data_IF_155390804348
#
_entry.id   IF_155390804348
#
_cell.length_a   1.000
_cell.length_b   1.000
_cell.length_c   1.000
_cell.angle_alpha   90.00
_cell.angle_beta   90.00
_cell.angle_gamma   90.00
#
_symmetry.space_group_name_H-M   'P 1'
#
loop_
_entity.id
_entity.type
_entity.pdbx_description
1 polymer ?
#
# COMPACT_ATOMS: atom_id res chain seq x y z
N UNK A 1 7.52 -26.89 9.64
CA UNK A 1 8.14 -26.01 9.51
C UNK A 1 9.62 -26.49 10.60
N UNK A 2 10.88 -26.18 10.37
CA UNK A 2 11.84 -26.43 11.16
C UNK A 2 11.76 -26.26 12.80
N UNK A 3 11.95 -26.61 13.75
CA UNK A 3 11.87 -26.06 15.76
C UNK A 3 12.72 -25.13 15.77
N UNK A 4 13.46 -24.41 15.17
CA UNK A 4 14.49 -23.66 15.57
C UNK A 4 13.56 -22.19 14.57
N UNK A 5 12.78 -22.28 13.40
CA UNK A 5 12.33 -21.52 13.01
C UNK A 5 11.49 -20.02 13.55
N UNK A 6 11.89 -19.21 13.35
CA UNK A 6 11.45 -17.73 14.15
C UNK A 6 10.86 -16.87 13.33
N UNK A 7 9.91 -17.35 13.18
CA UNK A 7 8.39 -17.20 12.13
C UNK A 7 8.55 -15.08 12.19
N UNK A 8 8.84 -14.10 13.12
CA UNK A 8 9.34 -13.16 13.00
C UNK A 8 10.43 -12.37 12.05
N UNK A 9 10.91 -13.87 11.85
CA UNK A 9 12.67 -12.98 10.75
C UNK A 9 12.19 -13.32 9.28
N UNK A 10 10.81 -12.79 9.08
CA UNK A 10 10.60 -12.71 7.59
C UNK A 10 11.84 -12.06 6.61
N UNK A 11 12.31 -12.50 5.37
CA UNK A 11 13.01 -11.86 4.46
C UNK A 11 12.31 -10.36 4.01
N UNK A 12 11.07 -10.56 3.75
CA UNK A 12 10.33 -8.73 3.15
C UNK A 12 9.06 -9.65 3.75
N UNK A 13 8.14 -8.31 3.59
CA UNK A 13 6.54 -8.26 3.69
C UNK A 13 6.00 -7.73 2.44
N UNK A 14 4.99 -7.97 1.86
CA UNK A 14 4.19 -7.24 0.51
C UNK A 14 2.87 -6.80 1.01
N UNK A 15 2.64 -5.49 1.41
CA UNK A 15 1.20 -4.85 1.73
C UNK A 15 0.68 -4.62 0.40
N UNK A 16 -0.41 -4.78 -0.10
CA UNK A 16 -1.28 -3.81 -0.83
C UNK A 16 -2.25 -3.05 -0.12
N UNK A 17 -1.94 -1.65 -0.92
CA UNK A 17 -3.10 -0.62 -0.10
C UNK A 17 -4.44 -0.26 -1.68
N UNK A 18 -5.34 -0.54 -1.10
CA UNK A 18 -6.43 0.10 -2.43
C UNK A 18 -6.83 1.56 -1.93
N UNK A 19 -6.16 2.49 -3.03
CA UNK A 19 -6.42 3.88 -3.09
C UNK A 19 -7.72 4.34 -3.15
N UNK A 20 -8.78 3.88 -3.59
CA UNK A 20 -9.81 4.21 -3.91
C UNK A 20 -10.85 4.32 -2.53
N UNK A 21 -10.06 3.47 -1.61
CA UNK A 21 -10.99 3.42 0.04
C UNK A 21 -10.33 4.84 0.40
N UNK A 22 -9.92 5.69 0.24
CA UNK A 22 -9.49 7.16 0.38
C UNK A 22 -10.55 8.11 -0.03
N UNK A 23 -11.24 8.86 1.18
CA UNK A 23 -12.51 10.14 0.57
C UNK A 23 -12.15 10.83 -0.40
N UNK A 24 -10.51 11.58 -0.66
CA UNK A 24 -10.02 12.22 -1.38
C UNK A 24 -9.67 12.24 -2.77
N UNK A 25 -9.94 10.14 -2.76
CA UNK A 25 -9.21 9.66 -3.98
C UNK A 25 -9.82 10.37 -5.49
N UNK A 26 -9.67 10.98 -6.91
CA UNK A 26 -10.02 11.20 -7.70
C UNK A 26 -11.05 10.19 -8.37
N UNK A 27 -11.90 10.99 -9.23
CA UNK A 27 -12.68 9.36 -10.17
C UNK A 27 -11.69 8.88 -11.37
N UNK A 28 -11.33 9.75 -11.95
CA UNK A 28 -9.84 9.55 -12.91
C UNK A 28 -8.56 9.97 -12.05
N UNK A 29 -7.66 8.94 -12.21
CA UNK A 29 -6.21 9.04 -11.52
C UNK A 29 -5.38 8.44 -12.75
N UNK A 30 -4.31 9.78 -12.77
CA UNK A 30 -3.32 9.24 -13.95
C UNK A 30 -2.49 7.99 -13.28
N UNK A 31 -2.05 7.01 -14.40
CA UNK A 31 -1.49 5.68 -14.23
C UNK A 31 -0.24 6.04 -13.55
N UNK A 32 0.60 7.11 -14.41
CA UNK A 32 1.92 7.86 -14.80
C UNK A 32 2.56 8.26 -13.53
N UNK A 33 1.67 9.38 -12.80
CA UNK A 33 1.47 10.19 -11.90
C UNK A 33 1.98 8.88 -10.44
N UNK A 34 0.99 7.77 -10.28
CA UNK A 34 1.04 6.85 -9.16
C UNK A 34 2.70 5.84 -9.57
N UNK A 35 2.83 5.46 -10.62
CA UNK A 35 4.13 4.75 -11.14
C UNK A 35 5.50 5.46 -10.32
N UNK A 36 5.26 7.34 -10.76
CA UNK A 36 5.77 8.15 -10.08
C UNK A 36 6.71 8.43 -8.70
N UNK A 37 4.79 8.31 -8.28
CA UNK A 37 5.18 8.18 -7.23
C UNK A 37 5.80 7.17 -6.42
N UNK A 38 5.44 5.78 -6.71
CA UNK A 38 5.94 5.02 -6.59
C UNK A 38 7.26 4.66 -6.39
N UNK A 39 8.09 5.15 -7.62
CA UNK A 39 9.48 5.29 -7.92
C UNK A 39 10.27 6.23 -6.95
N UNK A 40 9.44 7.12 -6.88
CA UNK A 40 10.00 8.11 -5.13
C UNK A 40 10.87 7.45 -3.68
N UNK A 41 9.27 6.71 -3.79
CA UNK A 41 9.40 5.52 -2.39
C UNK A 41 10.16 4.44 -2.60
N UNK A 42 10.99 3.92 -3.86
CA UNK A 42 11.77 2.98 -3.66
C UNK A 42 13.33 3.28 -3.11
N UNK A 43 13.45 1.87 -2.85
CA UNK A 43 15.34 2.57 -2.05
C UNK A 43 15.07 2.84 -1.09
N UNK A 44 16.05 3.11 -0.21
CA UNK A 44 16.76 3.74 1.16
C UNK A 44 16.05 5.11 1.36
N UNK A 45 15.28 5.31 1.81
CA UNK A 45 14.73 6.06 2.14
C UNK A 45 14.32 6.74 3.82
N UNK A 46 14.89 7.66 4.52
CA UNK A 46 14.26 8.39 5.70
C UNK A 46 12.34 8.47 6.18
N UNK A 47 11.61 7.59 6.71
CA UNK A 47 10.27 7.36 6.42
C UNK A 47 10.03 8.85 7.86
N UNK A 48 10.61 9.43 8.51
CA UNK A 48 10.44 10.27 9.73
C UNK A 48 8.84 11.10 9.18
N UNK A 49 8.92 11.85 7.99
CA UNK A 49 7.62 11.95 8.06
C UNK A 49 6.35 11.76 7.56
N UNK A 50 6.66 10.33 6.82
CA UNK A 50 5.94 9.25 6.46
C UNK A 50 5.42 8.18 7.50
N UNK A 51 5.78 7.73 9.05
CA UNK A 51 5.51 7.22 10.04
C UNK A 51 5.27 7.68 11.09
N UNK A 52 4.17 7.00 11.81
CA UNK A 52 4.12 7.34 13.38
C UNK A 52 5.55 7.04 14.08
N UNK A 53 6.24 7.99 14.50
CA UNK A 53 7.68 7.64 15.27
C UNK A 53 7.47 6.91 16.42
N UNK A 54 8.12 5.80 16.97
CA UNK A 54 7.61 5.73 18.48
C UNK A 54 9.38 5.99 18.93
N UNK A 55 9.87 5.78 20.60
CA UNK A 55 10.93 6.32 20.39
C UNK A 55 12.35 5.11 20.50
N UNK A 56 13.01 5.70 19.99
CA UNK A 56 14.50 4.23 19.49
C UNK A 56 14.30 3.62 17.98
N UNK A 57 13.09 3.96 17.54
CA UNK A 57 13.21 3.42 15.99
C UNK A 57 13.88 4.14 15.15
N UNK A 58 14.58 3.07 14.42
CA UNK A 58 15.31 4.02 13.47
C UNK A 58 13.95 4.09 12.30
N UNK A 59 14.15 5.18 11.55
CA UNK A 59 13.22 5.44 10.52
C UNK A 59 13.76 5.36 9.25
N UNK A 60 15.00 4.63 9.08
CA UNK A 60 15.72 4.41 7.95
C UNK A 60 14.72 3.39 7.51
N UNK A 61 14.47 2.52 6.36
CA UNK A 61 14.05 1.45 5.40
C UNK A 61 14.41 1.87 4.33
N UNK A 62 14.40 0.53 3.51
CA UNK A 62 14.72 -0.06 1.94
C UNK A 62 13.40 -0.44 1.83
N UNK A 63 12.66 0.27 0.83
CA UNK A 63 11.50 -0.73 -0.16
C UNK A 63 11.91 -1.27 -1.29
N UNK A 64 11.88 -2.35 -1.33
CA UNK A 64 12.52 -3.54 -2.77
C UNK A 64 11.38 -3.33 -3.62
N UNK A 65 10.21 -2.85 -3.66
CA UNK A 65 9.29 -2.56 -4.59
C UNK A 65 8.35 -2.03 -4.29
N UNK A 66 8.05 -0.77 -5.24
CA UNK A 66 6.68 -0.18 -5.30
C UNK A 66 6.15 -0.08 -6.65
N UNK A 67 4.95 -0.36 -6.93
CA UNK A 67 4.45 -0.72 -8.13
C UNK A 67 2.76 -0.26 -8.15
N UNK A 68 2.06 0.82 -9.20
CA UNK A 68 0.63 0.85 -9.09
C UNK A 68 0.06 -0.82 -9.31
N UNK A 69 -1.43 -0.89 -8.62
CA UNK A 69 -2.25 -1.91 -8.63
C UNK A 69 -3.51 -1.76 -9.57
N UNK A 70 -3.24 -2.56 -10.77
CA UNK A 70 -4.31 -1.61 -11.61
C UNK A 70 -4.49 -3.12 -12.26
N UNK A 71 -6.53 -2.59 -12.64
CA UNK A 71 -7.31 -3.49 -13.14
C UNK A 71 -7.15 -3.76 -14.77
N UNK A 72 -7.84 -4.75 -14.89
CA UNK A 72 -7.53 -5.05 -16.22
C UNK A 72 -7.62 -3.91 -17.37
N UNK A 73 -8.81 -3.28 -17.01
CA UNK A 73 -9.14 -2.47 -17.88
C UNK A 73 -8.46 -0.81 -17.98
N UNK A 74 -7.37 -1.15 -17.22
CA UNK A 74 -6.31 0.38 -16.75
C UNK A 74 -6.06 1.15 -15.93
N UNK A 75 -7.77 0.85 -14.76
CA UNK A 75 -7.58 1.87 -13.68
C UNK A 75 -6.92 1.80 -12.52
N UNK A 76 -6.36 2.92 -12.06
CA UNK A 76 -5.74 2.66 -10.55
C UNK A 76 -6.74 1.70 -9.98
N UNK A 77 -6.15 0.90 -8.64
CA UNK A 77 -7.20 0.23 -7.66
C UNK A 77 -6.25 0.99 -6.72
N UNK A 78 -5.10 1.17 -7.09
CA UNK A 78 -4.21 0.64 -5.74
C UNK A 78 -2.65 0.94 -5.71
N UNK A 79 -1.49 0.67 -4.96
CA UNK A 79 -0.44 0.25 -4.88
C UNK A 79 0.04 -1.15 -4.48
N UNK A 80 1.00 -1.79 -4.54
CA UNK A 80 2.00 -2.87 -3.96
C UNK A 80 3.23 -2.68 -3.41
N UNK A 81 3.43 -2.46 -2.40
CA UNK A 81 5.11 -2.15 -1.78
C UNK A 81 5.19 -3.36 -1.42
N UNK A 82 6.69 -3.43 -1.13
CA UNK A 82 7.50 -4.56 -0.86
C UNK A 82 8.44 -3.57 0.45
N UNK A 83 8.90 -4.44 1.57
CA UNK A 83 10.10 -4.06 2.24
C UNK A 83 10.04 -5.16 3.17
N UNK A 84 11.33 -4.98 3.72
CA UNK A 84 11.78 -5.88 4.90
C UNK A 84 11.23 -5.78 6.00
N UNK A 85 10.40 -4.69 6.57
CA UNK A 85 10.50 -4.06 7.35
C UNK A 85 9.66 -3.18 7.48
N UNK A 86 8.33 -2.26 7.55
CA UNK A 86 7.43 -1.04 7.45
C UNK A 86 7.54 -0.54 9.42
N UNK A 87 7.54 0.97 9.30
CA UNK A 87 7.32 1.27 10.50
C UNK A 87 5.78 1.46 10.91
N UNK A 88 5.28 1.92 12.46
CA UNK A 88 4.04 1.86 12.05
C UNK A 88 3.31 3.46 11.34
N UNK A 89 2.09 2.78 10.78
CA UNK A 89 1.57 4.14 9.77
C UNK A 89 2.84 4.30 8.58
N UNK A 90 3.40 3.68 8.32
CA UNK A 90 3.90 4.01 7.19
C UNK A 90 3.78 3.97 5.91
N UNK A 91 2.73 2.73 5.83
CA UNK A 91 1.95 1.94 4.54
C UNK A 91 1.07 3.15 4.72
N UNK A 92 0.31 3.54 5.47
CA UNK A 92 -0.81 4.55 5.65
C UNK A 92 -0.84 5.77 5.11
N UNK A 93 0.47 6.42 5.46
CA UNK A 93 0.78 7.76 5.10
C UNK A 93 1.58 8.13 3.83
N UNK A 94 2.11 6.90 2.88
CA UNK A 94 2.29 6.74 1.36
C UNK A 94 1.49 7.37 1.73
N UNK A 95 0.22 5.64 1.50
CA UNK A 95 -0.87 6.09 0.35
C UNK A 95 -1.99 7.38 0.39
N UNK A 96 -1.70 7.91 1.91
CA UNK A 96 -2.25 9.22 1.98
C UNK A 96 -1.48 10.74 0.86
N UNK A 97 0.02 10.11 0.91
CA UNK A 97 0.47 10.78 0.14
C UNK A 97 0.55 10.94 -1.26
N UNK A 98 0.09 9.80 -1.99
CA UNK A 98 0.22 9.17 -3.53
C UNK A 98 -1.49 9.43 -3.60
N UNK A 99 -2.43 9.60 -2.81
CA UNK A 99 -3.45 9.74 -3.47
C UNK A 99 -3.71 11.71 -3.07
N UNK A 100 -3.20 12.08 -2.34
CA UNK A 100 -2.75 13.50 -2.35
C UNK A 100 -2.29 14.16 -3.41
N UNK A 101 -1.59 13.27 -4.01
CA UNK A 101 -0.71 13.65 -5.57
C UNK A 101 -2.03 13.68 -6.75
N UNK A 102 -2.61 12.04 -6.42
CA UNK A 102 -3.62 12.14 -7.68
C UNK A 102 -4.42 13.09 -7.35
N UNK A 103 -4.86 13.48 -6.17
CA UNK A 103 -6.17 14.40 -5.84
C UNK A 103 -5.26 15.95 -6.25
N UNK A 104 -4.54 16.44 -6.10
CA UNK A 104 -4.07 17.75 -6.70
C UNK A 104 -4.04 18.17 -5.09
N UNK A 105 -3.73 17.63 -3.95
CA UNK A 105 -3.87 18.12 -2.60
C UNK A 105 -2.75 18.74 -2.01
N UNK A 106 -1.60 17.82 -2.59
CA UNK A 106 -0.12 18.16 -2.53
C UNK A 106 0.66 17.67 -3.97
N UNK A 107 2.28 18.09 -4.50
CA UNK A 107 2.65 18.07 -5.54
C UNK A 107 3.97 17.17 -5.62
N UNK A 108 4.59 16.11 -5.82
CA UNK A 108 5.77 15.39 -6.21
C UNK A 108 6.89 16.28 -4.95
N UNK A 109 7.05 17.17 -5.21
CA UNK A 109 8.17 17.62 -4.68
C UNK A 109 7.62 18.01 -2.91
N UNK A 110 6.37 18.22 -2.39
CA UNK A 110 6.42 17.79 -1.08
C UNK A 110 6.44 16.34 -0.93
N UNK A 111 6.48 15.59 -1.33
CA UNK A 111 6.84 13.52 -1.10
C UNK A 111 8.38 13.97 -0.86
N UNK A 112 9.00 14.72 -1.98
CA UNK A 112 10.48 14.74 -2.18
C UNK A 112 11.19 15.12 -0.94
N UNK A 113 10.36 16.47 -0.31
CA UNK A 113 10.74 17.02 0.76
C UNK A 113 10.57 16.27 1.64
N UNK A 114 9.21 15.65 2.00
CA UNK A 114 9.38 15.03 3.36
C UNK A 114 10.26 13.47 3.89
N UNK A 115 10.57 12.96 2.08
CA UNK A 115 11.90 12.09 2.27
C UNK A 115 13.08 12.47 2.49
N UNK A 116 13.42 13.99 1.85
CA UNK A 116 14.83 14.73 1.97
C UNK A 116 15.29 14.85 2.75
N UNK A 117 14.20 16.01 3.81
CA UNK A 117 13.85 16.56 4.75
C UNK A 117 13.59 15.96 6.02
N UNK A 118 13.54 15.03 6.62
CA UNK A 118 13.27 14.50 7.81
C UNK A 118 13.55 15.63 8.96
N UNK A 119 13.73 16.21 9.12
CA UNK A 119 14.09 17.41 10.05
C UNK A 119 13.25 18.27 10.22
N UNK A 120 12.77 18.41 8.94
CA UNK A 120 11.34 19.65 8.26
C UNK A 120 9.63 18.78 8.74
N UNK A 121 9.00 19.04 9.60
CA UNK A 121 8.03 18.18 10.13
C UNK A 121 6.83 18.58 8.69
N UNK A 122 7.00 17.55 8.26
CA UNK A 122 5.56 17.51 7.01
C UNK A 122 4.65 16.09 7.48
N UNK A 123 3.30 16.58 7.62
CA UNK A 123 2.01 15.66 6.89
C UNK A 123 1.07 15.72 6.53
N UNK A 124 1.74 14.56 5.44
CA UNK A 124 0.53 14.38 4.14
C UNK A 124 -0.48 13.51 4.37
N UNK A 125 -1.18 13.74 5.24
CA UNK A 125 -2.05 12.67 5.95
C UNK A 125 -1.92 10.97 6.41
N UNK A 126 -3.19 10.72 6.43
CA UNK A 126 -2.81 8.97 6.79
C UNK A 126 -4.14 8.49 6.34
N UNK A 127 -3.73 7.45 5.32
CA UNK A 127 -5.07 7.11 4.96
C UNK A 127 -5.58 6.03 5.90
N UNK A 128 -6.94 5.63 5.50
CA UNK A 128 -7.61 4.96 6.15
C UNK A 128 -7.15 2.96 6.81
N UNK A 129 -7.52 2.48 7.36
CA UNK A 129 -6.86 1.39 7.48
C UNK A 129 -7.64 0.07 6.61
N UNK A 130 -9.09 0.30 5.97
CA UNK A 130 -9.62 -0.50 5.73
C UNK A 130 -9.12 -0.86 3.95
N UNK A 131 -7.95 0.09 3.23
CA UNK A 131 -7.59 -0.05 2.61
C UNK A 131 -6.47 -0.98 2.09
N UNK A 132 -6.27 -0.99 3.40
CA UNK A 132 -4.34 -2.25 3.99
C UNK A 132 -4.56 -3.72 4.03
N UNK A 133 -4.45 -4.28 2.91
CA UNK A 133 -4.09 -5.48 3.50
C UNK A 133 -2.38 -5.86 3.51
N UNK A 134 -1.90 -6.75 4.30
CA UNK A 134 -0.65 -7.76 4.24
C UNK A 134 -0.57 -8.92 3.18
N UNK A 135 -0.71 -8.65 2.29
CA UNK A 135 -0.46 -9.59 1.06
C UNK A 135 0.51 -11.21 1.67
N UNK A 136 1.28 -10.71 1.26
CA UNK A 136 2.56 -11.85 1.70
C UNK A 136 3.82 -11.63 2.47
N UNK A 137 3.85 -12.83 2.81
CA UNK A 137 5.54 -12.70 4.21
C UNK A 137 6.49 -13.86 3.10
N UNK A 138 7.73 -13.03 3.29
CA UNK A 138 8.63 -14.39 2.56
C UNK A 138 9.56 -14.76 4.08
N UNK A 139 9.90 -15.88 3.95
CA UNK A 139 10.75 -16.32 4.91
C UNK A 139 11.45 -17.40 4.49
N UNK A 140 12.81 -17.25 5.11
CA UNK A 140 13.88 -19.03 4.12
C UNK A 140 13.12 -20.35 5.09
N UNK A 141 12.40 -20.18 5.74
CA UNK A 141 11.95 -21.63 6.28
C UNK A 141 10.99 -21.86 5.54
N UNK A 142 10.10 -21.02 5.20
CA UNK A 142 8.69 -21.28 4.38
C UNK A 142 8.94 -21.24 3.12
N UNK A 143 8.66 -22.46 2.27
CA UNK A 143 8.13 -22.19 1.04
C UNK A 143 6.86 -21.18 0.74
N UNK A 144 6.33 -20.28 0.63
CA UNK A 144 5.29 -19.07 -0.38
C UNK A 144 4.12 -20.79 -1.24
N UNK A 145 3.49 -20.60 -0.90
CA UNK A 145 2.26 -21.46 -1.75
C UNK A 145 1.85 -20.66 -2.65
N UNK A 146 1.74 -19.21 -2.53
CA UNK A 146 1.40 -18.50 -3.42
C UNK A 146 2.13 -17.87 -4.39
N UNK A 147 1.38 -17.24 -5.80
CA UNK A 147 2.52 -16.44 -6.64
C UNK A 147 2.52 -15.12 -6.34
N UNK A 148 4.03 -15.15 -6.48
CA UNK A 148 4.50 -13.45 -6.54
C UNK A 148 4.09 -12.59 -7.37
N UNK A 149 3.36 -12.91 -7.99
CA UNK A 149 1.99 -11.86 -8.97
C UNK A 149 0.63 -11.33 -8.21
N UNK A 150 0.28 -10.09 -8.53
CA UNK A 150 -0.31 -8.82 -8.29
C UNK A 150 -1.62 -10.21 -8.05
N UNK A 151 -2.55 -9.84 -6.85
CA UNK A 151 -3.88 -10.57 -7.21
C UNK A 151 -4.53 -9.71 -8.20
N UNK A 152 -5.69 -10.31 -8.94
CA UNK A 152 -6.77 -10.20 -10.37
C UNK A 152 -7.78 -9.49 -9.64
N UNK A 153 -8.02 -8.00 -9.97
CA UNK A 153 -8.67 -7.03 -9.61
C UNK A 153 -10.31 -7.27 -10.69
N UNK A 154 -10.60 -8.03 -10.96
CA UNK A 154 -12.19 -8.45 -12.34
C UNK A 154 -12.98 -8.21 -10.99
N UNK A 155 -12.94 -8.79 -10.07
CA UNK A 155 -14.30 -8.41 -8.98
C UNK A 155 -14.27 -7.83 -7.77
N UNK A 156 -13.76 -6.30 -8.63
CA UNK A 156 -13.39 -5.04 -7.76
C UNK A 156 -14.68 -4.32 -8.71
N UNK A 157 -15.75 -3.72 -7.99
CA UNK A 157 -16.61 -2.89 -8.38
C UNK A 157 -15.66 -0.87 -8.48
N UNK A 158 -15.97 -0.42 -9.45
CA UNK A 158 -15.26 1.09 -9.74
C UNK A 158 -16.49 1.87 -7.93
N UNK A 159 -14.86 2.44 -8.04
CA UNK A 159 -15.57 3.77 -6.32
C UNK A 159 -16.49 4.58 -7.56
N UNK A 160 -17.88 4.89 -6.80
CA UNK A 160 -18.59 5.81 -7.08
C UNK A 160 -18.24 6.98 -7.40
N UNK A 161 -18.80 7.99 -7.92
CA UNK A 161 -18.50 9.98 -7.77
C UNK A 161 -19.49 10.03 -6.65
N UNK A 162 -20.59 10.11 -6.80
CA UNK A 162 -21.61 10.67 -5.18
C UNK A 162 -21.02 10.13 -3.87
N UNK A 163 -20.82 11.39 -3.09
CA UNK A 163 -20.21 11.13 -1.78
C UNK A 163 -20.91 10.22 -0.73
N UNK A 164 -22.29 9.84 -1.26
CA UNK A 164 -23.39 9.27 -0.54
C UNK A 164 -23.59 7.41 -0.72
N UNK A 165 -22.88 7.54 -1.98
CA UNK A 165 -22.82 6.42 -2.77
C UNK A 165 -21.51 5.21 -2.28
N UNK A 166 -20.10 6.80 -2.04
CA UNK A 166 -18.52 6.18 -2.25
C UNK A 166 -18.88 5.18 -0.35
N UNK A 167 -19.70 6.60 0.49
CA UNK A 167 -19.87 5.66 2.04
C UNK A 167 -20.29 4.75 1.96
N UNK A 168 -21.22 4.25 1.46
CA UNK A 168 -22.25 3.23 1.18
C UNK A 168 -21.19 1.62 1.01
N UNK A 169 -20.87 2.25 -0.63
CA UNK A 169 -19.66 1.81 -1.43
C UNK A 169 -18.55 1.19 -0.51
N UNK A 170 -18.07 2.01 0.81
CA UNK A 170 -16.78 1.42 1.73
C UNK A 170 -17.05 -0.15 2.16
N UNK A 171 -18.54 -0.12 2.42
CA UNK A 171 -18.71 -1.42 3.20
C UNK A 171 -18.24 -2.56 2.00
N UNK A 172 -19.12 -2.28 0.51
CA UNK A 172 -18.50 -3.35 -0.58
C UNK A 172 -17.37 -3.24 -0.35
N UNK A 173 -16.55 -2.77 -0.66
CA UNK A 173 -14.54 -2.42 -1.00
C UNK A 173 -13.92 -3.37 0.20
N UNK A 174 -14.66 -3.40 1.02
CA UNK A 174 -13.52 -4.48 1.90
C UNK A 174 -14.16 -5.30 1.79
N UNK A 175 -15.42 -6.08 1.73
CA UNK A 175 -16.11 -7.42 1.57
C UNK A 175 -15.11 -8.08 0.32
N UNK A 176 -14.87 -7.50 -1.09
CA UNK A 176 -14.31 -7.23 -2.24
C UNK A 176 -12.83 -7.71 -1.88
N UNK A 177 -11.56 -6.73 -0.94
CA UNK A 177 -10.90 -7.21 -0.59
C UNK A 177 -10.53 -8.43 0.31
N UNK A 178 -12.09 -8.90 1.40
CA UNK A 178 -11.44 -9.84 1.96
C UNK A 178 -12.18 -11.06 1.25
N UNK A 179 -13.10 -10.66 0.00
CA UNK A 179 -13.26 -12.23 -0.98
C UNK A 179 -12.13 -12.59 -1.53
N UNK A 180 -11.16 -11.59 -2.22
CA UNK A 180 -9.74 -11.33 -2.74
C UNK A 180 -8.84 -12.74 -1.71
N UNK A 181 -8.51 -12.34 -0.24
CA UNK A 181 -7.87 -13.05 0.54
C UNK A 181 -8.62 -14.45 0.48
N UNK A 182 -9.91 -14.61 0.46
CA UNK A 182 -10.68 -16.08 0.74
C UNK A 182 -10.27 -16.75 -0.64
N UNK A 183 -10.04 -15.86 -1.91
CA UNK A 183 -9.90 -16.69 -3.00
C UNK A 183 -8.60 -17.15 -3.26
N UNK A 184 -8.03 -16.31 -3.12
CA UNK A 184 -6.24 -16.67 -2.97
C UNK A 184 -6.21 -17.80 -2.04
N UNK A 185 -7.13 -18.01 -0.42
CA UNK A 185 -6.52 -18.89 0.24
C UNK A 185 -6.98 -20.15 -0.42
N UNK A 186 -8.23 -20.08 -0.67
CA UNK A 186 -8.62 -21.49 -1.81
C UNK A 186 -8.28 -22.03 -3.17
N UNK A 187 -6.83 -20.95 -3.70
CA UNK A 187 -6.02 -21.36 -4.71
C UNK A 187 -5.25 -22.54 -4.22
N UNK A 188 -5.28 -22.36 -2.83
CA UNK A 188 -3.76 -23.68 -2.39
C UNK A 188 -4.44 -25.23 -1.88
N UNK A 189 -6.00 -24.93 -2.47
CA UNK A 189 -6.35 -26.27 -2.08
C UNK A 189 -6.28 -26.85 -3.41
N UNK A 190 -5.86 -26.43 -4.42
CA UNK A 190 -6.19 -26.97 -5.86
C UNK A 190 -4.91 -27.09 -6.48
#
# INVERSE_FOLDING_TARGET
APADSKVRYAESRRYLYRLEAIEEWPSESDPEAISDACSLIEGVNDFTNLSRMDHGVDPVRTVDSCVPWMSDDGRVIGFSIQAKSFIWNQVRRIASAFSGIASGRIGFSDLESALSRPEVSADLGRGPSEGLVLWSISHADFESPFSDQLPPTAAFSPRPIDPRDYRRWLSMSQYEMGALLEREWLSRLN
#
